data_IF_413098752965
#
_entry.id   IF_413098752965
#
_cell.length_a   1.000
_cell.length_b   1.000
_cell.length_c   1.000
_cell.angle_alpha   90.00
_cell.angle_beta   90.00
_cell.angle_gamma   90.00
#
_symmetry.space_group_name_H-M   'P 1'
#
loop_
_entity.id
_entity.type
_entity.pdbx_description
1 polymer ?
#
# COMPACT_ATOMS: atom_id res chain seq x y z
N UNK A 1 -33.07 -28.81 -24.38
CA UNK A 1 -32.13 -28.57 -22.76
C UNK A 1 -31.57 -27.68 -22.88
N UNK A 2 -31.97 -26.32 -23.51
CA UNK A 2 -31.95 -25.29 -22.72
C UNK A 2 -31.10 -24.71 -21.26
N UNK A 3 -29.87 -24.91 -21.45
CA UNK A 3 -29.21 -23.74 -20.53
C UNK A 3 -29.05 -22.30 -21.16
N UNK A 4 -29.79 -21.56 -20.72
CA UNK A 4 -29.62 -20.37 -21.03
C UNK A 4 -28.59 -19.79 -20.37
N UNK A 5 -27.62 -19.39 -20.44
CA UNK A 5 -26.28 -18.34 -19.33
C UNK A 5 -27.44 -17.57 -18.86
N UNK A 6 -27.98 -17.62 -17.86
CA UNK A 6 -28.64 -16.34 -17.00
C UNK A 6 -27.50 -16.35 -15.82
N UNK A 7 -26.76 -14.87 -16.84
CA UNK A 7 -25.89 -14.34 -15.63
C UNK A 7 -26.33 -13.53 -14.67
N UNK A 8 -26.31 -13.31 -13.40
CA UNK A 8 -27.70 -13.09 -12.71
C UNK A 8 -27.81 -11.92 -12.67
N UNK A 9 -29.31 -11.50 -12.64
CA UNK A 9 -30.28 -10.68 -12.46
C UNK A 9 -30.02 -9.40 -12.92
N UNK A 10 -29.30 -8.84 -13.94
CA UNK A 10 -28.93 -7.55 -13.83
C UNK A 10 -28.18 -7.07 -15.80
N UNK A 11 -29.37 -7.24 -16.61
CA UNK A 11 -29.41 -7.00 -17.65
C UNK A 11 -29.01 -5.34 -17.69
N UNK A 12 -29.86 -5.05 -19.32
CA UNK A 12 -29.73 -3.30 -19.37
C UNK A 12 -29.70 -2.72 -17.92
N UNK A 13 -30.50 -2.74 -17.15
CA UNK A 13 -30.93 -1.95 -16.05
C UNK A 13 -29.78 -2.04 -15.35
N UNK A 14 -28.86 -3.37 -14.74
CA UNK A 14 -28.03 -3.14 -13.85
C UNK A 14 -26.56 -2.67 -14.85
N UNK A 15 -26.33 -2.97 -16.00
CA UNK A 15 -25.57 -1.64 -16.43
C UNK A 15 -26.07 -0.58 -16.45
N UNK A 16 -27.10 0.33 -16.80
CA UNK A 16 -27.38 1.55 -16.88
C UNK A 16 -27.24 2.02 -15.21
N UNK A 17 -27.44 1.15 -13.98
CA UNK A 17 -27.37 1.37 -12.61
C UNK A 17 -25.55 1.94 -12.37
N UNK A 18 -24.65 0.91 -13.21
CA UNK A 18 -23.52 0.79 -13.01
C UNK A 18 -22.73 2.01 -13.80
N UNK A 19 -23.08 2.41 -14.78
CA UNK A 19 -23.02 3.66 -15.18
C UNK A 19 -23.42 5.24 -14.76
N UNK A 20 -24.34 4.84 -14.19
CA UNK A 20 -24.91 6.30 -13.20
C UNK A 20 -24.03 6.23 -12.02
N UNK A 21 -23.37 5.07 -11.54
CA UNK A 21 -22.61 5.38 -10.35
C UNK A 21 -21.20 5.41 -10.54
N UNK A 22 -20.69 4.89 -11.78
CA UNK A 22 -19.33 4.62 -12.19
C UNK A 22 -19.00 5.41 -13.19
N UNK A 23 -19.92 6.14 -14.17
CA UNK A 23 -19.90 6.37 -15.73
C UNK A 23 -18.22 7.45 -15.61
N UNK A 24 -17.69 8.24 -14.70
CA UNK A 24 -17.08 9.17 -14.62
C UNK A 24 -15.45 8.49 -14.73
N UNK A 25 -15.42 6.92 -13.95
CA UNK A 25 -14.25 6.74 -13.87
C UNK A 25 -14.39 5.69 -14.85
N UNK A 26 -15.29 5.48 -15.79
CA UNK A 26 -15.37 4.39 -17.23
C UNK A 26 -15.09 5.34 -18.03
N UNK A 27 -15.26 6.98 -17.83
CA UNK A 27 -15.04 7.86 -19.36
C UNK A 27 -13.47 7.80 -19.15
N UNK A 28 -13.21 8.00 -17.68
CA UNK A 28 -11.70 8.25 -17.63
C UNK A 28 -10.68 6.85 -18.08
N UNK A 29 -11.30 5.83 -17.67
CA UNK A 29 -10.28 4.82 -18.27
C UNK A 29 -10.52 4.33 -19.99
N UNK A 30 -12.09 4.96 -19.79
CA UNK A 30 -11.96 4.30 -21.69
C UNK A 30 -10.91 5.52 -22.80
N UNK A 31 -10.44 6.63 -22.08
CA UNK A 31 -9.86 7.37 -22.66
C UNK A 31 -8.37 6.89 -22.39
N UNK A 32 -8.23 6.82 -21.15
CA UNK A 32 -7.01 6.05 -21.09
C UNK A 32 -5.64 4.88 -21.77
N UNK A 33 -6.85 4.13 -21.74
CA UNK A 33 -6.56 2.40 -22.28
C UNK A 33 -7.02 2.28 -23.72
N UNK A 34 -8.06 3.01 -23.89
CA UNK A 34 -8.74 3.02 -25.23
C UNK A 34 -8.78 3.97 -25.98
N UNK A 35 -7.70 4.96 -26.30
CA UNK A 35 -7.75 5.90 -27.27
C UNK A 35 -8.41 6.32 -28.27
N UNK A 36 -9.31 7.34 -28.46
CA UNK A 36 -10.04 7.33 -29.92
C UNK A 36 -11.50 6.86 -29.64
N UNK A 37 -11.59 5.82 -28.60
CA UNK A 37 -13.04 6.14 -28.27
C UNK A 37 -13.62 6.41 -26.98
N UNK A 38 -14.94 7.41 -27.16
CA UNK A 38 -15.14 7.45 -26.15
C UNK A 38 -16.69 6.77 -25.46
N UNK A 39 -16.83 7.28 -24.40
CA UNK A 39 -18.09 6.65 -23.51
C UNK A 39 -19.57 6.68 -24.23
N UNK A 40 -19.69 8.54 -25.04
CA UNK A 40 -20.47 9.05 -25.90
C UNK A 40 -20.36 8.47 -27.12
N UNK A 41 -19.64 7.70 -27.45
CA UNK A 41 -20.12 6.88 -28.70
C UNK A 41 -21.01 6.06 -28.49
N UNK A 42 -21.71 4.93 -27.69
CA UNK A 42 -22.59 4.45 -27.29
C UNK A 42 -23.94 5.07 -27.60
N UNK A 43 -24.00 6.44 -27.35
CA UNK A 43 -25.44 7.31 -28.20
C UNK A 43 -24.99 7.84 -29.24
N UNK A 44 -24.40 7.70 -29.88
CA UNK A 44 -23.93 8.43 -31.44
C UNK A 44 -23.72 7.10 -32.72
N UNK A 45 -23.89 5.92 -31.91
CA UNK A 45 -23.59 4.98 -32.80
C UNK A 45 -22.63 4.42 -33.11
N UNK A 46 -21.36 5.05 -32.36
CA UNK A 46 -19.71 4.56 -32.83
C UNK A 46 -19.29 3.29 -31.95
N UNK A 47 -19.91 2.55 -31.08
CA UNK A 47 -19.41 1.72 -29.89
C UNK A 47 -21.03 1.28 -29.83
N UNK A 48 -20.48 0.22 -29.52
CA UNK A 48 -21.46 -1.41 -29.03
C UNK A 48 -21.69 -1.07 -27.76
N UNK A 49 -22.96 -1.84 -27.19
CA UNK A 49 -22.95 -2.24 -26.03
C UNK A 49 -22.31 -3.66 -25.83
N UNK A 50 -21.66 -4.47 -26.85
CA UNK A 50 -20.90 -5.68 -26.89
C UNK A 50 -19.56 -5.21 -26.92
N UNK A 51 -19.07 -4.42 -27.33
CA UNK A 51 -17.75 -3.46 -27.38
C UNK A 51 -17.52 -3.20 -26.17
N UNK A 52 -18.01 -1.99 -25.53
CA UNK A 52 -18.17 -1.70 -23.91
C UNK A 52 -18.09 -2.64 -22.90
N UNK A 53 -18.45 -3.87 -22.91
CA UNK A 53 -18.51 -4.61 -22.41
C UNK A 53 -17.04 -6.04 -21.97
N UNK A 54 -16.73 -5.61 -23.65
CA UNK A 54 -15.27 -6.41 -23.77
C UNK A 54 -14.39 -5.13 -23.16
N UNK A 55 -14.21 -3.92 -23.21
CA UNK A 55 -13.68 -2.85 -22.52
C UNK A 55 -13.11 -3.20 -21.06
N UNK A 56 -14.75 -3.16 -20.51
CA UNK A 56 -14.85 -2.76 -19.21
C UNK A 56 -14.37 -4.45 -18.56
N UNK A 57 -14.24 -5.53 -19.50
CA UNK A 57 -13.92 -6.74 -19.05
C UNK A 57 -12.12 -7.21 -18.48
N UNK A 58 -11.73 -6.17 -19.44
CA UNK A 58 -9.96 -5.96 -19.74
C UNK A 58 -9.84 -5.04 -19.50
N UNK A 59 -10.56 -4.14 -18.17
CA UNK A 59 -9.64 -3.20 -17.32
C UNK A 59 -8.63 -3.99 -16.41
N UNK A 60 -7.57 -3.00 -16.37
CA UNK A 60 -6.30 -3.48 -15.57
C UNK A 60 -6.80 -3.68 -14.09
N UNK A 61 -6.29 -4.41 -13.42
CA UNK A 61 -6.74 -4.27 -12.10
C UNK A 61 -6.88 -2.57 -11.27
N UNK A 62 -5.46 -1.71 -11.71
CA UNK A 62 -5.26 -0.33 -11.19
C UNK A 62 -6.02 0.48 -11.60
N UNK A 63 -6.84 -0.02 -12.76
CA UNK A 63 -8.04 1.09 -13.68
C UNK A 63 -8.90 2.01 -12.46
N UNK A 64 -9.23 2.76 -13.03
CA UNK A 64 -9.87 3.98 -12.10
C UNK A 64 -11.15 3.51 -11.57
N UNK A 65 -12.40 3.09 -13.06
CA UNK A 65 -13.28 1.98 -12.77
C UNK A 65 -13.46 0.73 -11.41
N UNK A 66 -11.73 -0.22 -11.68
CA UNK A 66 -11.94 -0.75 -10.58
C UNK A 66 -11.65 -0.68 -9.04
N UNK A 67 -10.95 0.51 -9.11
CA UNK A 67 -10.89 1.38 -7.85
C UNK A 67 -12.17 1.90 -7.02
N UNK A 68 -13.01 2.33 -8.26
CA UNK A 68 -14.33 3.01 -7.58
C UNK A 68 -14.91 1.62 -7.11
N UNK A 69 -15.16 0.57 -7.87
CA UNK A 69 -16.16 -0.55 -7.42
C UNK A 69 -15.76 -1.35 -6.38
N UNK A 70 -14.18 -0.64 -5.93
CA UNK A 70 -13.74 -1.95 -4.94
C UNK A 70 -14.25 -0.87 -3.64
N UNK A 71 -14.16 0.60 -3.72
CA UNK A 71 -14.37 1.41 -2.44
C UNK A 71 -13.03 0.99 -1.99
N UNK A 72 -12.18 1.28 -2.68
CA UNK A 72 -10.76 1.19 -2.04
C UNK A 72 -10.37 2.80 -1.76
N UNK A 73 -10.02 2.33 -0.48
CA UNK A 73 -9.31 3.44 0.33
C UNK A 73 -7.94 4.33 -0.03
N UNK A 74 -8.08 5.50 -0.13
CA UNK A 74 -6.58 5.90 -0.69
C UNK A 74 -5.08 5.40 -0.20
N UNK A 75 -5.08 4.68 1.15
CA UNK A 75 -4.31 4.18 1.37
C UNK A 75 -3.26 2.66 0.54
N UNK A 76 -4.96 1.85 0.62
CA UNK A 76 -4.70 0.54 -0.02
C UNK A 76 -4.59 1.05 -1.76
N UNK A 77 -4.19 2.10 -2.40
CA UNK A 77 -4.27 2.92 -3.54
C UNK A 77 -2.98 3.17 -3.50
N UNK A 78 -2.63 3.47 -2.39
CA UNK A 78 -1.55 3.82 -2.50
C UNK A 78 -0.17 2.92 -2.07
N UNK A 79 -0.78 1.65 -1.57
CA UNK A 79 0.05 0.72 -1.29
C UNK A 79 -0.04 -0.50 -2.22
N UNK A 80 -0.04 -0.68 -3.37
CA UNK A 80 -0.18 -2.11 -4.47
C UNK A 80 0.60 -2.89 -3.78
N UNK A 81 0.49 -4.42 -4.31
CA UNK A 81 1.16 -5.27 -4.10
C UNK A 81 2.61 -5.29 -4.60
N UNK A 82 2.86 -4.23 -5.88
CA UNK A 82 4.11 -3.78 -6.52
C UNK A 82 5.20 -3.05 -5.63
N UNK A 83 4.15 -2.18 -4.92
CA UNK A 83 4.86 -1.27 -4.09
C UNK A 83 5.60 -1.78 -2.48
N UNK A 84 4.60 -2.68 -2.18
CA UNK A 84 5.05 -3.54 -0.87
C UNK A 84 6.45 -4.32 -1.44
N UNK A 85 6.14 -5.03 -2.56
CA UNK A 85 7.43 -6.40 -3.36
C UNK A 85 8.87 -4.88 -3.29
N UNK A 86 8.50 -3.76 -4.24
CA UNK A 86 9.73 -3.03 -3.91
C UNK A 86 10.34 -2.68 -2.62
N UNK A 87 9.66 -2.06 -1.81
CA UNK A 87 10.03 -1.89 -0.69
C UNK A 87 10.35 -2.78 0.09
N UNK A 88 10.25 -3.81 0.09
CA UNK A 88 10.81 -5.07 0.37
C UNK A 88 12.15 -5.22 0.39
N UNK A 89 11.80 -5.41 -1.43
CA UNK A 89 13.65 -5.19 -2.42
C UNK A 89 14.57 -4.29 -1.55
N UNK A 90 14.23 -3.11 -1.60
CA UNK A 90 15.05 -2.21 -1.03
C UNK A 90 15.35 -2.04 0.25
N UNK A 91 14.52 -2.43 1.35
CA UNK A 91 15.22 -3.30 2.57
C UNK A 91 16.11 -4.11 2.46
N UNK A 92 15.60 -5.11 1.82
CA UNK A 92 16.73 -6.14 1.52
C UNK A 92 18.28 -6.04 1.19
N UNK A 93 17.84 -4.66 0.36
CA UNK A 93 19.63 -4.75 -0.26
C UNK A 93 19.99 -3.65 0.72
N UNK A 94 19.27 -2.77 1.36
CA UNK A 94 19.78 -2.00 2.50
C UNK A 94 20.57 -2.74 3.34
N UNK A 95 19.76 -3.88 3.65
CA UNK A 95 20.23 -4.82 4.90
C UNK A 95 21.62 -5.51 4.84
N UNK A 96 21.27 -6.22 3.25
CA UNK A 96 22.79 -6.47 2.32
C UNK A 96 23.95 -5.55 2.34
N UNK A 97 23.51 -4.51 2.29
CA UNK A 97 24.84 -3.74 2.05
C UNK A 97 25.59 -3.10 3.67
N UNK A 98 24.44 -2.89 4.63
CA UNK A 98 24.85 -2.97 5.77
C UNK A 98 25.42 -4.27 6.66
N UNK A 99 25.37 -5.81 5.75
CA UNK A 99 26.34 -7.19 6.36
C UNK A 99 27.31 -6.92 5.86
N UNK A 100 27.73 -6.56 4.37
CA UNK A 100 28.71 -6.56 3.42
C UNK A 100 29.95 -5.57 4.18
N UNK A 101 29.62 -4.37 4.70
CA UNK A 101 30.42 -3.32 5.41
C UNK A 101 30.41 -3.96 6.12
N UNK A 102 29.21 -4.35 7.62
CA UNK A 102 29.94 -4.61 8.31
C UNK A 102 31.27 -5.77 8.52
N UNK A 103 30.85 -6.80 7.78
CA UNK A 103 31.67 -7.74 7.97
C UNK A 103 33.28 -7.83 6.68
N UNK A 104 32.94 -7.00 5.86
CA UNK A 104 34.18 -6.66 5.74
C UNK A 104 35.29 -5.18 5.95
N UNK A 105 34.71 -4.32 7.04
CA UNK A 105 35.02 -3.70 7.17
C UNK A 105 35.79 -3.42 8.61
N UNK A 106 36.33 -2.80 9.27
CA UNK A 106 37.61 -2.88 10.64
C UNK A 106 36.26 -2.71 11.83
N UNK A 107 36.64 -3.99 12.49
CA UNK A 107 35.76 -4.06 13.85
C UNK A 107 35.32 -2.81 14.26
N UNK A 108 36.52 -1.97 14.91
CA UNK A 108 36.86 -0.78 15.69
C UNK A 108 35.63 0.29 14.94
N UNK A 109 35.33 0.26 13.62
CA UNK A 109 34.39 1.29 13.13
C UNK A 109 33.37 0.68 12.49
N UNK A 110 33.13 -0.31 12.33
CA UNK A 110 32.42 -1.30 11.97
C UNK A 110 31.34 -1.93 13.20
N UNK A 111 31.37 -1.89 14.07
CA UNK A 111 30.79 -2.20 15.49
C UNK A 111 29.78 -1.09 16.14
N UNK A 112 30.13 0.42 15.29
CA UNK A 112 29.06 1.45 15.31
C UNK A 112 27.86 1.28 14.50
N UNK A 113 28.23 1.14 13.55
CA UNK A 113 27.05 1.15 12.36
C UNK A 113 25.61 0.39 12.88
N UNK A 114 24.53 0.91 12.63
CA UNK A 114 23.28 0.45 13.43
C UNK A 114 22.84 0.37 11.71
N UNK A 115 21.83 -1.32 11.71
CA UNK A 115 21.01 -1.51 10.67
C UNK A 115 20.01 -0.87 10.35
N UNK A 116 19.99 -0.42 9.02
CA UNK A 116 19.12 0.48 8.52
C UNK A 116 17.43 0.03 8.57
N UNK A 117 16.87 1.37 8.78
CA UNK A 117 15.51 1.28 8.76
C UNK A 117 14.92 0.72 7.79
N UNK A 118 13.52 0.06 7.89
CA UNK A 118 12.87 -0.43 6.95
C UNK A 118 11.73 0.91 6.19
N UNK A 119 11.64 0.41 5.06
CA UNK A 119 10.63 1.99 4.66
C UNK A 119 9.28 1.92 5.08
N UNK A 120 8.93 3.04 5.38
CA UNK A 120 8.10 3.32 6.25
C UNK A 120 7.14 3.07 5.35
N UNK A 121 5.93 1.69 5.39
CA UNK A 121 5.10 1.16 4.90
C UNK A 121 3.38 0.30 5.65
N UNK A 122 2.39 0.39 5.38
CA UNK A 122 1.36 0.36 5.65
C UNK A 122 1.18 -1.68 6.27
N UNK A 123 1.24 -1.73 7.78
CA UNK A 123 1.76 -3.16 8.09
C UNK A 123 2.71 -3.40 8.63
N UNK A 124 3.48 -2.49 8.15
CA UNK A 124 5.28 -2.54 9.03
C UNK A 124 5.87 -1.61 9.66
N UNK A 125 6.15 -2.16 11.31
CA UNK A 125 5.86 -1.02 12.16
C UNK A 125 7.51 -0.66 12.25
N UNK A 126 7.00 0.68 11.79
CA UNK A 126 8.49 1.31 12.29
C UNK A 126 9.75 0.72 13.65
N UNK A 127 10.88 0.78 13.46
CA UNK A 127 11.78 0.61 14.38
C UNK A 127 11.54 1.53 15.67
N UNK A 128 10.35 1.21 16.63
CA UNK A 128 10.66 2.40 17.30
C UNK A 128 12.18 2.04 18.53
N UNK A 129 12.68 3.22 18.88
CA UNK A 129 13.68 3.59 19.74
C UNK A 129 13.42 2.51 21.04
N UNK A 130 13.39 2.21 21.22
CA UNK A 130 13.29 1.46 22.55
C UNK A 130 13.82 1.98 23.48
N UNK A 131 13.71 3.04 24.58
CA UNK A 131 14.40 3.75 25.22
C UNK A 131 14.45 2.71 26.72
N UNK A 132 16.14 1.72 26.57
CA UNK A 132 16.14 0.71 27.18
C UNK A 132 16.62 1.59 28.40
N UNK A 133 16.22 1.22 29.60
CA UNK A 133 16.22 2.16 30.69
C UNK A 133 17.85 1.31 31.39
N UNK A 134 19.18 1.67 31.21
CA UNK A 134 20.01 0.48 31.66
C UNK A 134 20.29 0.94 33.14
N UNK A 135 19.90 -0.80 34.09
CA UNK A 135 20.76 -0.24 35.23
C UNK A 135 22.28 -0.91 34.88
N UNK A 136 23.12 -0.14 36.22
CA UNK A 136 24.47 -0.71 35.78
C UNK A 136 25.33 0.24 35.92
N UNK A 137 24.88 1.43 35.23
CA UNK A 137 26.41 2.26 34.69
C UNK A 137 26.55 3.09 36.06
N UNK A 138 27.82 3.09 35.61
CA UNK A 138 29.30 4.28 36.71
C UNK A 138 28.55 4.85 37.31
N UNK A 139 26.95 5.60 37.20
CA UNK A 139 26.72 6.80 38.22
C UNK A 139 25.13 6.52 38.27
N UNK A 140 24.79 5.55 38.61
CA UNK A 140 23.39 5.72 39.11
C UNK A 140 22.35 6.09 37.88
N UNK A 141 22.81 6.38 36.72
CA UNK A 141 21.80 6.43 35.84
C UNK A 141 20.89 5.43 35.45
N UNK A 142 20.91 4.55 35.91
CA UNK A 142 19.29 4.05 35.80
C UNK A 142 18.08 4.47 36.61
N UNK A 143 18.97 4.72 37.91
CA UNK A 143 17.67 5.39 38.97
C UNK A 143 17.19 6.75 38.79
N UNK A 144 18.24 7.74 38.34
CA UNK A 144 17.58 9.13 37.67
C UNK A 144 16.74 9.03 36.65
N UNK A 145 17.10 7.81 35.44
CA UNK A 145 15.92 7.62 34.20
C UNK A 145 14.70 6.75 34.86
N UNK A 146 14.64 6.23 35.87
CA UNK A 146 13.01 6.10 36.90
C UNK A 146 12.50 7.09 37.23
N UNK A 147 13.06 7.70 38.32
CA UNK A 147 12.87 9.14 38.61
C UNK A 147 12.15 10.06 37.95
N UNK A 148 12.38 10.68 36.61
CA UNK A 148 11.75 10.77 35.47
C UNK A 148 10.95 10.32 35.09
N UNK A 149 10.64 8.85 34.45
CA UNK A 149 9.47 8.13 34.20
C UNK A 149 8.07 7.64 35.18
N UNK A 150 8.49 7.62 36.37
CA UNK A 150 7.67 7.48 37.48
C UNK A 150 7.28 8.26 38.46
N UNK A 151 7.91 9.89 38.58
CA UNK A 151 7.67 10.61 39.51
C UNK A 151 8.39 10.27 40.84
N UNK A 152 9.41 11.15 41.16
CA UNK A 152 10.01 10.97 42.43
C UNK A 152 10.41 9.76 42.90
N UNK A 153 11.99 9.65 43.42
CA UNK A 153 12.67 8.44 44.14
C UNK A 153 11.49 8.39 45.24
N UNK A 154 11.57 6.91 45.73
CA UNK A 154 10.96 6.53 46.59
C UNK A 154 12.12 6.92 47.60
N UNK A 155 11.78 7.92 48.26
CA UNK A 155 12.81 8.33 49.91
C UNK A 155 12.47 7.31 50.70
N UNK A 156 13.93 6.66 51.11
CA UNK A 156 14.38 6.03 52.06
C UNK A 156 13.61 6.17 53.34
N UNK A 157 13.03 5.00 54.32
CA UNK A 157 12.47 5.07 55.32
C UNK A 157 13.88 5.42 56.07
#
# INVERSE_FOLDING_TARGET
MDAALRDRAGGIPGLLRFLTEYGEAVEWDMARYWPGRSLLDLWRGGLTWRELRVFLRYLPRDSATARAVRNASPEEEAWTMDRHLLASIVDAVRESTYAAIKLGGDPKKTGRLKPPAPIPRPGVAETQKSNVIRFGGRHGSGAKQLATVFGRPAANQ
#
